data_IF_904492493048
#
_entry.id   IF_904492493048
#
_cell.length_a   1.000
_cell.length_b   1.000
_cell.length_c   1.000
_cell.angle_alpha   90.00
_cell.angle_beta   90.00
_cell.angle_gamma   90.00
#
_symmetry.space_group_name_H-M   'P 1'
#
loop_
_entity.id
_entity.type
_entity.pdbx_description
1 polymer ?
#
# COMPACT_ATOMS: atom_id res chain seq x y z
N UNK A 1 11.50 -1.48 7.80
CA UNK A 1 11.86 -1.02 6.40
C UNK A 1 10.29 -0.98 5.56
N UNK A 2 9.45 -1.92 5.75
CA UNK A 2 7.81 -1.48 5.42
C UNK A 2 7.33 -0.33 5.87
N UNK A 3 7.55 -0.38 6.89
CA UNK A 3 6.59 1.34 7.49
C UNK A 3 7.23 2.11 6.51
N UNK A 4 8.55 2.36 6.60
CA UNK A 4 9.00 3.70 5.96
C UNK A 4 8.53 4.11 4.89
N UNK A 5 8.16 2.64 3.90
CA UNK A 5 7.77 2.91 2.46
C UNK A 5 6.53 3.00 2.74
N UNK A 6 5.66 2.61 3.29
CA UNK A 6 4.03 2.96 2.99
C UNK A 6 4.29 4.59 3.89
N UNK A 7 4.97 5.20 4.71
CA UNK A 7 5.05 6.27 5.10
C UNK A 7 4.87 7.44 4.24
N UNK A 8 5.95 7.06 3.32
CA UNK A 8 6.74 7.99 2.22
C UNK A 8 5.30 7.80 1.17
N UNK A 9 4.93 6.80 0.49
CA UNK A 9 3.55 6.51 0.21
C UNK A 9 2.58 7.30 0.52
N UNK A 10 2.02 7.20 1.97
CA UNK A 10 0.73 7.94 2.44
C UNK A 10 1.24 9.38 2.03
N UNK A 11 2.14 10.30 2.26
CA UNK A 11 2.67 11.17 2.52
C UNK A 11 2.22 11.83 1.29
N UNK A 12 2.89 11.14 -0.05
CA UNK A 12 2.43 11.32 -1.63
C UNK A 12 1.39 11.11 -1.84
N UNK A 13 0.62 10.33 -1.16
CA UNK A 13 -0.67 10.26 -1.76
C UNK A 13 -1.45 11.68 -0.96
N UNK A 14 -1.03 11.45 0.12
CA UNK A 14 -1.85 12.97 0.96
C UNK A 14 -2.06 13.96 0.15
N UNK A 15 -0.43 14.61 -0.54
CA UNK A 15 -0.11 15.71 -1.30
C UNK A 15 -0.87 15.59 -2.82
N UNK A 16 -0.97 14.27 -3.18
CA UNK A 16 -2.01 14.18 -4.47
C UNK A 16 -3.09 14.34 -4.00
N UNK A 17 -3.69 14.19 -3.09
CA UNK A 17 -5.22 14.29 -2.30
C UNK A 17 -5.15 15.77 -1.79
N UNK A 18 -5.00 16.69 -1.74
CA UNK A 18 -5.00 18.32 -1.27
C UNK A 18 -5.63 18.78 -2.50
N UNK A 19 -6.59 19.90 -2.29
CA UNK A 19 -7.16 20.84 -3.23
C UNK A 19 -5.94 21.46 -3.82
N UNK A 20 -5.19 21.92 -3.68
CA UNK A 20 -3.76 22.71 -4.26
C UNK A 20 -3.23 21.81 -5.61
N UNK A 21 -3.16 20.32 -5.31
CA UNK A 21 -2.92 20.01 -6.47
C UNK A 21 -3.91 18.79 -7.44
N UNK A 22 -4.95 18.46 -6.73
CA UNK A 22 -5.97 17.90 -7.75
C UNK A 22 -7.17 18.54 -6.56
N UNK A 23 -8.05 19.20 -7.54
CA UNK A 23 -9.44 19.09 -6.72
C UNK A 23 -10.34 18.89 -6.83
N UNK A 24 -11.04 18.70 -5.56
CA UNK A 24 -12.26 17.45 -5.22
C UNK A 24 -12.08 15.74 -5.64
N UNK A 25 -10.91 15.52 -5.13
CA UNK A 25 -10.38 14.16 -4.74
C UNK A 25 -10.06 14.01 -3.09
N UNK A 26 -10.19 14.79 -2.07
CA UNK A 26 -9.77 15.11 -0.58
C UNK A 26 -10.23 13.47 -0.19
N UNK A 27 -10.85 12.32 -0.40
CA UNK A 27 -11.44 11.56 0.44
C UNK A 27 -10.23 10.48 0.29
N UNK A 28 -8.68 10.89 -0.78
CA UNK A 28 -7.60 10.06 -1.49
C UNK A 28 -6.73 10.85 -0.24
N UNK A 29 -6.55 12.15 0.68
CA UNK A 29 -6.10 12.82 1.67
C UNK A 29 -6.13 12.45 2.56
N UNK A 30 -7.47 12.26 2.76
CA UNK A 30 -7.99 11.74 4.00
C UNK A 30 -7.56 10.39 4.69
N UNK A 31 -7.99 9.15 3.95
CA UNK A 31 -7.28 7.70 4.09
C UNK A 31 -5.86 7.93 4.09
N UNK A 32 -5.08 8.67 3.44
CA UNK A 32 -3.66 8.23 3.53
C UNK A 32 -2.98 9.62 4.69
N UNK A 33 -4.48 10.27 5.38
CA UNK A 33 -3.39 11.21 6.60
C UNK A 33 -3.86 10.20 7.75
N UNK A 34 -4.69 9.23 7.47
CA UNK A 34 -4.87 8.52 8.49
C UNK A 34 -3.87 7.44 8.79
N UNK A 35 -3.58 6.81 7.59
CA UNK A 35 -2.64 5.62 6.82
C UNK A 35 -1.03 6.67 7.53
N UNK A 36 -0.70 7.69 7.53
CA UNK A 36 0.57 8.57 7.95
C UNK A 36 0.46 7.88 9.02
N UNK A 37 -0.48 8.10 10.28
CA UNK A 37 -0.14 8.31 11.31
C UNK A 37 -0.34 6.55 11.88
N UNK A 38 -1.04 5.62 11.28
CA UNK A 38 -0.29 4.43 11.52
C UNK A 38 0.74 4.33 11.59
N UNK A 39 1.53 4.73 10.44
CA UNK A 39 2.78 4.57 9.88
C UNK A 39 3.52 4.78 11.21
N UNK A 40 3.17 6.69 11.34
CA UNK A 40 4.39 6.87 12.20
C UNK A 40 4.19 6.42 13.82
N UNK A 41 3.25 5.73 14.01
CA UNK A 41 2.84 5.02 15.39
C UNK A 41 3.90 4.02 15.28
N UNK A 42 3.60 3.09 14.35
CA UNK A 42 4.34 2.00 14.21
C UNK A 42 5.91 2.35 14.10
N UNK A 43 6.57 3.37 13.55
CA UNK A 43 7.84 3.58 13.59
C UNK A 43 8.40 4.12 14.89
N UNK A 44 7.37 4.79 15.11
CA UNK A 44 7.87 5.10 16.79
C UNK A 44 8.23 4.01 17.75
N UNK A 45 6.74 3.05 18.05
CA UNK A 45 7.43 2.00 18.51
C UNK A 45 8.55 1.26 18.25
N UNK A 46 8.54 1.08 17.02
CA UNK A 46 9.60 0.54 16.57
C UNK A 46 11.18 1.38 17.01
N UNK A 47 11.29 2.31 17.15
CA UNK A 47 12.46 3.11 17.20
C UNK A 47 12.51 3.21 18.71
N UNK A 48 11.67 3.37 19.50
CA UNK A 48 11.62 2.66 21.09
C UNK A 48 11.95 1.36 21.55
N UNK A 49 11.63 0.46 20.76
CA UNK A 49 12.20 -0.79 21.12
C UNK A 49 13.12 -1.64 20.50
N UNK A 50 13.74 -0.72 19.66
CA UNK A 50 15.23 -1.12 18.71
C UNK A 50 16.35 -1.41 19.06
N UNK A 51 16.98 -2.01 19.26
CA UNK A 51 18.30 -2.09 19.48
C UNK A 51 19.47 -0.09 18.79
N UNK A 52 20.10 0.21 19.31
CA UNK A 52 20.92 1.27 19.66
C UNK A 52 21.24 1.66 17.67
N UNK A 53 22.17 0.28 17.14
CA UNK A 53 22.38 0.40 15.36
C UNK A 53 21.16 0.25 14.72
N UNK A 54 20.29 -0.25 15.02
CA UNK A 54 19.18 -0.08 14.58
C UNK A 54 18.03 1.08 14.59
N UNK A 55 17.78 1.69 15.87
CA UNK A 55 17.78 3.28 15.89
C UNK A 55 18.07 4.03 14.97
N UNK A 56 19.39 4.50 15.31
CA UNK A 56 19.83 5.16 14.55
C UNK A 56 19.80 5.22 12.99
N UNK A 57 20.11 3.78 12.33
CA UNK A 57 19.50 3.56 11.17
C UNK A 57 17.86 3.86 10.64
N UNK A 58 17.05 3.72 11.65
CA UNK A 58 15.80 4.01 11.61
C UNK A 58 15.64 5.12 11.58
N UNK A 59 16.33 6.03 12.66
CA UNK A 59 16.09 7.78 12.34
C UNK A 59 16.21 8.33 10.94
N UNK A 60 17.25 8.05 10.83
CA UNK A 60 17.93 8.00 9.31
C UNK A 60 17.30 8.21 8.16
N UNK A 61 16.38 7.40 8.08
CA UNK A 61 15.46 6.84 7.28
C UNK A 61 14.43 7.50 7.32
N UNK A 62 13.86 7.87 8.43
CA UNK A 62 12.78 8.68 8.71
C UNK A 62 13.32 9.96 8.69
N UNK A 63 14.22 10.82 8.35
CA UNK A 63 14.48 12.05 8.21
C UNK A 63 14.78 12.27 6.33
N UNK A 64 15.28 11.27 6.40
CA UNK A 64 15.43 10.94 5.02
C UNK A 64 13.80 11.13 4.22
N UNK A 65 13.10 10.54 4.62
CA UNK A 65 11.54 10.25 3.81
C UNK A 65 11.14 11.91 4.48
N UNK A 66 11.05 12.37 5.23
CA UNK A 66 10.40 13.99 5.65
C UNK A 66 11.35 14.72 4.52
N UNK A 67 12.67 14.74 4.79
CA UNK A 67 13.30 15.35 3.61
C UNK A 67 13.18 15.14 1.97
N UNK A 68 12.82 13.82 1.56
CA UNK A 68 12.54 13.85 0.26
C UNK A 68 11.22 14.66 0.15
N UNK A 69 9.86 14.30 0.85
CA UNK A 69 8.47 14.67 0.97
C UNK A 69 8.67 16.57 0.91
N UNK A 70 9.28 17.06 1.82
CA UNK A 70 9.58 18.47 1.44
C UNK A 70 10.37 18.84 0.29
N UNK A 71 10.83 18.16 0.16
CA UNK A 71 11.62 18.72 -1.88
C UNK A 71 10.93 18.23 -2.50
N UNK A 72 9.57 17.34 -2.67
CA UNK A 72 8.50 17.09 -3.49
C UNK A 72 7.48 18.27 -3.23
N UNK A 73 7.42 18.66 -2.11
CA UNK A 73 6.31 19.76 -1.85
C UNK A 73 6.87 21.19 -2.22
N UNK A 74 8.42 21.25 -2.04
CA UNK A 74 9.05 22.83 -2.30
C UNK A 74 9.08 22.54 -4.36
N UNK A 75 9.02 21.79 -4.91
CA UNK A 75 9.53 21.25 -6.01
C UNK A 75 7.62 21.57 -6.96
N UNK A 76 6.95 21.01 -5.96
CA UNK A 76 5.88 21.30 -6.91
C UNK A 76 5.30 22.40 -6.61
N UNK A 77 5.58 23.08 -5.37
CA UNK A 77 4.54 24.36 -5.25
C UNK A 77 5.66 25.82 -6.06
N UNK A 78 6.73 25.61 -6.06
CA UNK A 78 7.41 26.64 -6.33
C UNK A 78 7.82 26.41 -7.94
N UNK A 79 8.01 25.63 -8.49
CA UNK A 79 8.43 25.54 -9.96
C UNK A 79 7.29 24.78 -10.75
N UNK A 80 6.43 24.70 -10.92
CA UNK A 80 5.56 23.65 -11.19
C UNK A 80 4.12 24.51 -11.42
N UNK A 81 3.59 24.94 -12.66
CA UNK A 81 2.37 25.42 -12.60
C UNK A 81 0.98 24.21 -12.34
N UNK A 82 0.25 24.56 -11.92
CA UNK A 82 -1.34 23.82 -12.02
C UNK A 82 -1.64 22.76 -12.21
N UNK A 83 -1.56 22.91 -13.57
CA UNK A 83 -1.44 21.46 -14.41
C UNK A 83 -0.45 20.35 -14.30
N UNK A 84 0.96 21.29 -14.49
CA UNK A 84 2.17 20.49 -14.30
C UNK A 84 2.24 19.76 -13.17
N UNK A 85 1.66 20.71 -11.87
CA UNK A 85 1.63 20.10 -10.78
C UNK A 85 0.83 18.89 -10.65
N UNK A 86 -0.51 18.69 -10.87
CA UNK A 86 -1.02 17.41 -10.87
C UNK A 86 -0.05 16.23 -11.46
N UNK A 87 0.38 16.82 -12.93
CA UNK A 87 1.00 15.54 -13.11
C UNK A 87 2.14 15.44 -13.23
N UNK A 88 3.33 16.02 -12.09
CA UNK A 88 4.20 15.38 -11.06
C UNK A 88 3.57 14.67 -10.16
N UNK A 89 3.11 15.45 -9.05
CA UNK A 89 2.49 14.81 -8.15
C UNK A 89 1.90 13.28 -8.43
N UNK A 90 0.79 13.51 -9.19
CA UNK A 90 0.27 12.07 -9.58
C UNK A 90 0.97 10.79 -10.13
N UNK A 91 2.21 11.39 -11.38
CA UNK A 91 3.15 10.08 -11.37
C UNK A 91 3.93 9.96 -10.53
N UNK A 92 4.33 10.55 -9.62
CA UNK A 92 4.93 9.71 -8.08
C UNK A 92 4.25 9.55 -7.16
N UNK A 93 2.98 9.35 -7.11
CA UNK A 93 2.07 8.96 -5.98
C UNK A 93 1.72 7.26 -6.99
N UNK A 94 1.51 7.19 -8.34
CA UNK A 94 1.46 5.95 -9.10
C UNK A 94 2.72 5.36 -9.12
N UNK A 95 3.73 5.66 -8.70
CA UNK A 95 4.95 5.34 -8.96
C UNK A 95 4.97 4.55 -7.25
N UNK A 96 4.75 5.46 -6.50
CA UNK A 96 4.91 4.85 -5.14
C UNK A 96 3.58 3.61 -4.90
N UNK A 97 2.70 3.69 -5.49
CA UNK A 97 1.86 2.80 -4.94
C UNK A 97 2.00 1.27 -5.55
N UNK A 98 2.70 1.59 -7.04
CA UNK A 98 2.90 -0.05 -8.07
C UNK A 98 4.14 -0.59 -6.80
N UNK A 99 5.21 0.36 -6.23
CA UNK A 99 6.43 -0.04 -5.71
C UNK A 99 5.83 -0.65 -4.37
N UNK A 100 4.78 -0.70 -3.74
CA UNK A 100 4.21 -0.70 -2.82
C UNK A 100 3.65 -2.65 -2.98
N UNK A 101 3.13 -2.94 -4.30
CA UNK A 101 2.74 -3.95 -4.46
C UNK A 101 3.84 -5.20 -4.63
N UNK A 102 5.26 -4.87 -4.67
CA UNK A 102 5.95 -5.87 -4.84
C UNK A 102 5.83 -7.09 -3.04
N UNK A 103 5.03 -6.33 -1.97
CA UNK A 103 4.71 -6.87 -1.15
C UNK A 103 4.21 -7.89 -1.17
N UNK A 104 2.32 -7.64 -1.57
CA UNK A 104 1.57 -8.59 -1.75
C UNK A 104 1.59 -9.67 -2.75
N UNK A 105 2.89 -9.33 -3.99
CA UNK A 105 3.44 -10.77 -5.06
C UNK A 105 4.08 -11.37 -4.27
N UNK A 106 4.76 -10.83 -3.30
CA UNK A 106 5.90 -12.06 -2.40
C UNK A 106 4.95 -12.79 -2.21
N UNK A 107 4.00 -12.45 -0.94
CA UNK A 107 3.50 -13.25 -0.29
C UNK A 107 2.21 -14.43 -1.11
N UNK A 108 1.64 -13.82 -2.53
CA UNK A 108 1.10 -14.41 -3.37
C UNK A 108 2.62 -15.91 -3.45
N UNK A 109 3.76 -15.39 -4.16
CA UNK A 109 4.49 -16.73 -4.03
C UNK A 109 5.25 -17.45 -3.25
N UNK A 110 5.05 -16.64 -1.64
CA UNK A 110 5.37 -17.48 -0.60
C UNK A 110 4.23 -19.03 -0.59
N UNK A 111 2.73 -18.22 -0.51
CA UNK A 111 1.54 -18.97 -0.33
C UNK A 111 1.46 -20.31 -1.44
N UNK A 112 2.13 -19.88 -2.68
CA UNK A 112 2.55 -20.74 -3.88
C UNK A 112 3.55 -22.52 -3.47
N UNK A 113 4.68 -21.73 -2.54
CA UNK A 113 5.53 -22.50 -2.64
C UNK A 113 5.65 -23.05 -1.41
N UNK A 114 4.79 -22.46 -0.70
CA UNK A 114 4.70 -23.34 1.02
C UNK A 114 3.36 -24.29 1.29
N UNK A 115 3.12 -24.17 -0.08
CA UNK A 115 1.26 -24.82 -0.32
C UNK A 115 0.22 -24.28 1.03
N UNK A 116 0.65 -23.39 1.78
CA UNK A 116 0.13 -23.01 3.05
C UNK A 116 -0.81 -21.63 2.93
N UNK A 117 -1.62 -21.08 3.46
CA UNK A 117 -2.57 -19.67 3.91
C UNK A 117 -1.98 -19.09 5.16
N UNK A 118 -1.25 -19.77 5.67
CA UNK A 118 -0.69 -19.37 7.46
C UNK A 118 -0.30 -17.52 7.28
N UNK A 119 0.52 -17.29 6.54
CA UNK A 119 0.74 -15.60 6.34
C UNK A 119 -0.08 -14.95 5.72
N UNK A 120 -1.01 -15.76 4.90
CA UNK A 120 -2.66 -14.59 4.25
C UNK A 120 -3.68 -14.77 4.58
N UNK A 121 -4.37 -14.13 5.76
CA UNK A 121 -5.29 -13.98 6.67
C UNK A 121 -6.45 -13.58 5.51
N UNK A 122 -7.66 -14.92 5.13
CA UNK A 122 -8.70 -13.86 4.52
C UNK A 122 -9.37 -12.47 4.78
N UNK A 123 -9.18 -11.89 6.01
CA UNK A 123 -9.71 -10.64 6.52
C UNK A 123 -9.05 -9.62 6.04
N UNK A 124 -7.60 -9.66 5.64
CA UNK A 124 -6.52 -8.72 5.40
C UNK A 124 -6.79 -8.35 3.85
N UNK A 125 -6.79 -9.90 3.22
CA UNK A 125 -7.12 -10.24 1.47
C UNK A 125 -8.41 -9.18 0.82
N UNK A 126 -9.88 -9.56 2.15
CA UNK A 126 -10.70 -9.22 1.37
C UNK A 126 -11.02 -7.41 1.31
N UNK A 127 -10.16 -7.09 2.71
CA UNK A 127 -10.35 -5.60 3.27
C UNK A 127 -9.36 -5.31 2.21
N UNK A 128 -8.29 -5.22 1.62
CA UNK A 128 -7.54 -4.97 0.24
C UNK A 128 -7.68 -4.85 -0.65
N UNK A 129 -8.77 -5.79 -1.00
CA UNK A 129 -9.29 -6.25 -2.30
C UNK A 129 -10.62 -4.80 -2.40
N UNK A 130 -11.52 -4.45 -1.45
CA UNK A 130 -12.70 -3.95 -1.30
C UNK A 130 -12.27 -2.51 -1.02
N UNK A 131 -11.35 -2.57 -0.58
CA UNK A 131 -10.51 -0.72 -0.28
C UNK A 131 -10.03 -0.94 -1.91
N UNK A 132 -9.56 -1.45 -2.58
CA UNK A 132 -8.86 -1.38 -4.02
C UNK A 132 -10.03 -1.55 -4.99
N UNK A 133 -10.61 -1.58 -5.25
CA UNK A 133 -12.09 -2.06 -5.79
C UNK A 133 -12.69 -0.55 -5.60
N UNK A 134 -12.88 -0.20 -3.94
CA UNK A 134 -13.34 1.12 -4.06
C UNK A 134 -13.04 2.37 -4.80
N UNK A 135 -11.50 2.32 -4.06
CA UNK A 135 -10.59 3.56 -4.84
C UNK A 135 -10.94 3.43 -6.52
N UNK A 136 -10.82 2.35 -7.33
CA UNK A 136 -10.97 2.19 -8.46
C UNK A 136 -11.90 3.10 -8.91
N UNK A 137 -13.34 2.09 -8.43
CA UNK A 137 -14.48 3.22 -8.90
C UNK A 137 -14.74 4.22 -8.65
N UNK A 138 -13.66 5.08 -7.56
CA UNK A 138 -14.12 6.04 -7.33
C UNK A 138 -13.26 7.25 -8.07
N UNK A 139 -11.44 6.68 -8.66
CA UNK A 139 -10.83 6.87 -9.67
C UNK A 139 -11.23 6.74 -11.34
N UNK A 140 -12.70 5.95 -11.45
CA UNK A 140 -13.22 6.03 -12.45
C UNK A 140 -14.06 7.17 -12.49
N UNK A 141 -14.69 7.49 -11.44
CA UNK A 141 -15.96 8.26 -11.55
C UNK A 141 -15.87 9.65 -11.37
N UNK A 142 -14.25 10.19 -11.10
CA UNK A 142 -13.54 11.12 -10.94
C UNK A 142 -12.56 11.24 -12.75
N UNK A 143 -12.96 10.62 -12.86
CA UNK A 143 -12.28 10.24 -14.97
C UNK A 143 -10.64 10.51 -14.42
N UNK A 144 -10.05 9.78 -12.92
CA UNK A 144 -8.41 10.13 -12.77
C UNK A 144 -7.59 9.20 -12.90
N UNK A 145 -6.86 8.96 -14.25
CA UNK A 145 -5.58 8.01 -14.06
C UNK A 145 -4.70 7.63 -13.03
N UNK A 146 -4.83 8.79 -12.43
CA UNK A 146 -3.54 8.01 -11.23
C UNK A 146 -4.51 7.71 -9.94
N UNK A 147 -5.49 7.42 -9.93
CA UNK A 147 -6.27 6.78 -9.08
C UNK A 147 -6.24 5.65 -9.33
N UNK A 148 -7.66 5.29 -10.31
CA UNK A 148 -7.94 4.24 -11.42
C UNK A 148 -6.45 3.24 -11.38
N UNK A 149 -5.75 3.80 -12.28
CA UNK A 149 -4.66 3.14 -12.66
C UNK A 149 -4.47 1.97 -11.56
N UNK A 150 -3.21 2.55 -10.77
CA UNK A 150 -2.75 1.82 -9.22
C UNK A 150 -4.02 0.59 -8.95
N UNK A 151 -4.94 1.57 -8.69
CA UNK A 151 -6.12 0.88 -7.66
C UNK A 151 -6.79 -0.73 -8.44
N UNK A 152 -6.91 -0.73 -9.81
CA UNK A 152 -7.36 -1.83 -11.06
C UNK A 152 -6.37 -2.78 -10.28
N UNK A 153 -4.95 -2.66 -10.55
CA UNK A 153 -4.05 -3.28 -10.28
C UNK A 153 -3.59 -4.14 -8.98
N UNK A 154 -3.96 -3.02 -7.81
CA UNK A 154 -4.47 -3.49 -6.26
C UNK A 154 -5.45 -4.38 -6.56
N UNK A 155 -6.89 -4.16 -7.13
CA UNK A 155 -7.91 -5.08 -7.11
C UNK A 155 -7.72 -6.28 -8.01
N UNK A 156 -6.82 -6.34 -9.04
CA UNK A 156 -6.37 -7.79 -9.60
C UNK A 156 -5.75 -8.78 -8.75
N UNK A 157 -5.04 -7.86 -8.17
CA UNK A 157 -3.73 -8.35 -7.00
C UNK A 157 -4.46 -9.02 -6.50
N UNK A 158 -5.75 -8.37 -5.17
CA UNK A 158 -7.00 -8.67 -4.43
C UNK A 158 -7.62 -10.38 -4.73
N UNK A 159 -8.04 -9.68 -5.89
CA UNK A 159 -8.84 -10.85 -6.56
C UNK A 159 -7.80 -12.32 -6.69
N UNK A 160 -6.70 -12.54 -7.36
CA UNK A 160 -5.93 -13.50 -7.31
C UNK A 160 -5.46 -14.22 -5.75
N UNK A 161 -5.08 -13.07 -4.86
CA UNK A 161 -5.26 -13.44 -3.40
C UNK A 161 -5.77 -14.30 -2.62
N UNK A 162 -7.40 -13.74 -2.83
CA UNK A 162 -8.81 -14.38 -2.58
C UNK A 162 -8.95 -15.92 -3.21
N UNK A 163 -8.67 -15.82 -4.24
CA UNK A 163 -8.90 -16.96 -5.28
C UNK A 163 -7.78 -17.98 -4.65
N UNK A 164 -6.53 -17.52 -4.38
CA UNK A 164 -5.75 -18.51 -3.82
C UNK A 164 -5.72 -19.12 -2.44
N UNK A 165 -5.91 -17.96 -1.39
CA UNK A 165 -6.77 -18.61 -0.40
C UNK A 165 -7.66 -19.83 -0.48
N UNK A 166 -8.88 -18.94 -1.68
CA UNK A 166 -9.71 -20.57 -1.25
C UNK A 166 -9.89 -21.33 -1.92
N UNK A 167 -8.40 -21.45 -2.63
CA UNK A 167 -7.82 -22.98 -3.31
C UNK A 167 -7.21 -23.57 -2.51
N UNK A 168 -6.15 -22.91 -1.67
CA UNK A 168 -5.44 -24.06 -0.66
C UNK A 168 -6.13 -24.28 0.60
N UNK A 169 -7.04 -23.43 1.04
CA UNK A 169 -7.82 -23.77 2.32
C UNK A 169 -8.55 -25.29 1.68
N UNK A 170 -9.33 -25.04 0.84
CA UNK A 170 -10.06 -26.16 0.54
C UNK A 170 -8.83 -27.37 0.27
N UNK A 171 -7.83 -27.32 0.01
CA UNK A 171 -6.69 -28.40 -0.43
C UNK A 171 -6.74 -29.00 0.97
N UNK A 172 -6.09 -28.05 1.95
CA UNK A 172 -6.09 -28.41 3.13
C UNK A 172 -7.00 -29.21 3.90
N UNK A 173 -8.13 -28.89 3.78
CA UNK A 173 -9.26 -29.29 4.37
C UNK A 173 -9.69 -30.76 3.29
N UNK A 174 -9.15 -31.31 1.97
CA UNK A 174 -9.50 -31.99 1.26
C UNK A 174 -7.84 -33.62 2.12
N UNK A 175 -6.85 -33.20 2.29
CA UNK A 175 -6.25 -33.50 3.15
C UNK A 175 -6.38 -34.02 4.57
N UNK A 176 -6.76 -33.29 5.43
CA UNK A 176 -7.47 -33.37 6.78
C UNK A 176 -8.80 -34.68 6.65
N UNK A 177 -9.33 -34.83 5.54
CA UNK A 177 -10.46 -35.94 5.43
C UNK A 177 -10.02 -37.12 5.03
N UNK A 178 -8.88 -37.11 4.62
CA UNK A 178 -8.20 -38.36 4.37
C UNK A 178 -6.66 -38.73 5.12
N UNK A 179 -6.91 -38.60 6.89
CA UNK A 179 -5.63 -39.09 6.95
C UNK A 179 -6.11 -40.45 7.79
N UNK A 180 -7.30 -40.68 7.75
CA UNK A 180 -7.88 -42.27 8.92
C UNK A 180 -8.16 -43.46 8.10
N UNK A 181 -7.71 -43.33 7.12
CA UNK A 181 -7.82 -44.79 5.86
C UNK A 181 -6.48 -45.81 5.50
N UNK A 182 -6.21 -46.17 6.66
CA UNK A 182 -4.85 -46.87 6.40
C UNK A 182 -5.11 -47.85 7.31
N UNK A 183 -4.80 -49.47 6.72
CA UNK A 183 -5.66 -50.50 7.47
C UNK A 183 -4.94 -51.28 8.23
#
# INVERSE_FOLDING_TARGET
MPYIYALLNCLICLWYGFPIISPGIILVATVNSIGAVFQLIYIIIFIAYAEKPMKLKMLGFLVSVFAVFASIVFVSLQFLNSSSRQLFVGYLSVASLISMFASPLLIINLVIKMRSVEYMPFSLSLATFLMSLAFFVYGLLKHDPFIYAPNGIGTVLGTVQLALYAYFKRASQGELRHPLIVP
#
